data_IF_976032325389
#
_entry.id   IF_976032325389
#
_cell.length_a   1.000
_cell.length_b   1.000
_cell.length_c   1.000
_cell.angle_alpha   90.00
_cell.angle_beta   90.00
_cell.angle_gamma   90.00
#
_symmetry.space_group_name_H-M   'P 1'
#
loop_
_entity.id
_entity.type
_entity.pdbx_description
1 polymer ?
#
# COMPACT_ATOMS: atom_id res chain seq x y z
N UNK A 1 -16.71 2.13 35.17
CA UNK A 1 -17.55 3.31 34.42
C UNK A 1 -16.71 3.63 32.77
N UNK A 2 -17.34 3.01 31.87
CA UNK A 2 -16.67 2.88 30.83
C UNK A 2 -17.98 2.30 30.07
N UNK A 3 -18.94 3.94 29.58
CA UNK A 3 -20.08 3.50 28.63
C UNK A 3 -19.74 3.48 27.02
N UNK A 4 -19.50 1.73 26.93
CA UNK A 4 -19.69 1.71 25.72
C UNK A 4 -20.62 1.91 24.45
N UNK A 5 -20.82 3.24 24.27
CA UNK A 5 -21.70 3.53 23.38
C UNK A 5 -21.75 3.17 21.91
N UNK A 6 -22.46 1.31 22.24
CA UNK A 6 -22.21 0.99 20.84
C UNK A 6 -23.91 1.14 20.19
N UNK A 7 -24.21 2.44 19.55
CA UNK A 7 -25.48 2.68 19.13
C UNK A 7 -25.19 2.47 17.68
N UNK A 8 -26.08 1.25 17.06
CA UNK A 8 -25.90 0.72 15.94
C UNK A 8 -26.49 1.74 15.00
N UNK A 9 -25.89 1.77 14.06
CA UNK A 9 -26.28 3.41 13.05
C UNK A 9 -27.91 3.58 12.80
N UNK A 10 -28.53 1.94 12.87
CA UNK A 10 -30.30 2.39 12.87
C UNK A 10 -30.62 3.30 13.82
N UNK A 11 -29.90 2.66 15.49
CA UNK A 11 -30.65 3.33 16.13
C UNK A 11 -30.22 4.59 16.59
N UNK A 12 -29.46 5.82 15.58
CA UNK A 12 -29.23 6.89 15.67
C UNK A 12 -30.26 7.37 14.56
N UNK A 13 -30.61 6.74 13.43
CA UNK A 13 -31.73 6.73 12.56
C UNK A 13 -33.15 6.83 12.72
N UNK A 14 -33.41 5.79 14.07
CA UNK A 14 -34.77 5.94 14.76
C UNK A 14 -34.70 6.93 15.44
N UNK A 15 -33.59 7.26 16.53
CA UNK A 15 -33.56 8.71 17.04
C UNK A 15 -33.86 10.03 16.61
N UNK A 16 -33.44 9.82 15.07
CA UNK A 16 -34.09 11.27 14.56
C UNK A 16 -35.37 11.31 13.94
N UNK A 17 -35.54 10.26 13.63
CA UNK A 17 -37.17 9.89 13.08
C UNK A 17 -38.27 10.78 13.86
N UNK A 18 -38.08 11.03 15.20
CA UNK A 18 -39.11 11.69 16.23
C UNK A 18 -39.13 12.53 16.90
N UNK A 19 -38.45 13.38 16.96
CA UNK A 19 -38.34 14.84 17.37
C UNK A 19 -38.81 15.85 16.46
N UNK A 20 -40.08 15.81 16.07
CA UNK A 20 -40.72 16.84 16.03
C UNK A 20 -41.64 17.77 16.95
N UNK A 21 -40.98 18.29 18.20
CA UNK A 21 -41.92 18.89 18.67
C UNK A 21 -42.79 20.08 18.09
N UNK A 22 -43.83 19.59 18.25
CA UNK A 22 -45.19 20.26 17.72
C UNK A 22 -45.17 21.48 19.03
N UNK A 23 -44.99 22.83 18.98
CA UNK A 23 -44.95 23.55 20.12
C UNK A 23 -46.38 24.01 20.01
N UNK A 24 -47.23 24.65 21.24
CA UNK A 24 -48.82 24.55 20.87
C UNK A 24 -49.28 26.13 19.47
N UNK A 25 -49.91 25.79 18.69
CA UNK A 25 -50.66 26.57 18.09
C UNK A 25 -50.52 28.31 18.02
N UNK A 26 -50.12 28.42 17.60
CA UNK A 26 -49.68 30.30 17.26
C UNK A 26 -50.80 30.49 16.23
N UNK A 27 -52.10 31.16 16.64
CA UNK A 27 -53.20 30.95 15.84
C UNK A 27 -52.63 32.36 15.52
N UNK A 28 -52.21 31.84 13.52
CA UNK A 28 -51.98 32.45 12.35
C UNK A 28 -53.45 33.26 12.26
N UNK A 29 -53.63 34.94 12.55
CA UNK A 29 -54.83 35.21 12.10
C UNK A 29 -55.35 35.07 10.12
N UNK A 30 -56.48 34.10 10.49
CA UNK A 30 -57.27 33.76 8.75
C UNK A 30 -56.05 34.20 7.96
N UNK A 31 -55.11 33.31 7.27
CA UNK A 31 -54.02 33.78 6.34
C UNK A 31 -55.03 33.22 5.56
N UNK A 32 -54.57 34.50 4.56
CA UNK A 32 -55.17 33.88 2.52
C UNK A 32 -54.95 32.40 2.37
N UNK A 33 -55.62 32.02 1.95
CA UNK A 33 -55.58 30.86 1.30
C UNK A 33 -54.18 30.33 0.55
N UNK A 34 -54.00 31.80 -0.13
CA UNK A 34 -52.79 32.00 -0.82
C UNK A 34 -51.50 31.98 -0.52
N UNK A 35 -51.19 32.37 1.13
CA UNK A 35 -50.08 32.69 2.05
C UNK A 35 -49.82 30.75 2.45
N UNK A 36 -51.04 30.52 2.41
CA UNK A 36 -51.18 28.80 3.39
C UNK A 36 -50.11 27.61 2.32
N UNK A 37 -50.84 27.90 1.21
CA UNK A 37 -50.57 27.17 -0.35
C UNK A 37 -49.03 27.57 -0.44
N UNK A 38 -48.57 28.85 -0.54
CA UNK A 38 -47.12 29.13 -0.63
C UNK A 38 -46.24 28.69 0.43
N UNK A 39 -46.50 28.78 1.84
CA UNK A 39 -45.82 28.20 2.99
C UNK A 39 -45.93 26.70 2.75
N UNK A 40 -46.91 25.84 2.56
CA UNK A 40 -46.86 24.03 2.12
C UNK A 40 -45.55 24.29 0.72
N UNK A 41 -45.78 24.70 -0.10
CA UNK A 41 -44.58 24.62 -1.20
C UNK A 41 -43.07 24.69 -0.70
N UNK A 42 -42.90 25.69 0.41
CA UNK A 42 -42.01 25.99 0.52
C UNK A 42 -41.25 25.08 1.56
N UNK A 43 -42.00 24.66 2.57
CA UNK A 43 -41.56 23.39 3.48
C UNK A 43 -41.36 22.41 2.25
N UNK A 44 -42.46 21.72 1.51
CA UNK A 44 -41.75 21.02 0.29
C UNK A 44 -40.71 20.93 -0.23
N UNK A 45 -40.39 21.96 -0.77
CA UNK A 45 -38.94 22.62 -1.48
C UNK A 45 -37.74 22.71 -0.31
N UNK A 46 -38.05 22.68 0.90
CA UNK A 46 -36.99 22.60 2.00
C UNK A 46 -36.80 21.16 2.16
N UNK A 47 -37.73 20.04 2.16
CA UNK A 47 -37.55 18.81 2.51
C UNK A 47 -36.65 18.12 1.14
N UNK A 48 -37.21 18.50 0.13
CA UNK A 48 -36.14 18.03 -1.40
C UNK A 48 -35.13 18.52 -1.21
N UNK A 49 -34.74 20.04 -0.53
CA UNK A 49 -33.15 20.46 -0.67
C UNK A 49 -32.85 19.04 0.74
N UNK A 50 -32.68 19.54 1.94
CA UNK A 50 -32.75 18.35 2.54
C UNK A 50 -32.79 16.77 2.30
N UNK A 51 -33.43 16.15 1.25
CA UNK A 51 -33.09 15.09 0.82
C UNK A 51 -31.66 14.92 -0.19
N UNK A 52 -32.21 15.61 -1.62
CA UNK A 52 -30.74 16.13 -2.50
C UNK A 52 -29.72 16.52 -1.54
N UNK A 53 -29.36 17.35 -0.39
CA UNK A 53 -28.40 16.72 0.33
C UNK A 53 -27.74 16.10 0.86
N UNK A 54 -28.47 15.13 1.55
CA UNK A 54 -28.36 13.87 2.14
C UNK A 54 -27.83 13.02 1.23
N UNK A 55 -28.05 12.69 0.39
CA UNK A 55 -28.01 11.75 -1.45
C UNK A 55 -26.70 11.88 -1.57
N UNK A 56 -26.33 13.22 -2.05
CA UNK A 56 -25.07 13.46 -2.58
C UNK A 56 -24.04 13.61 -0.97
N UNK A 57 -24.26 13.53 0.03
CA UNK A 57 -23.08 13.02 0.97
C UNK A 57 -23.38 11.84 1.29
N UNK A 58 -24.44 10.91 0.96
CA UNK A 58 -23.81 9.59 1.13
C UNK A 58 -23.28 8.90 -0.49
N UNK A 59 -23.60 9.32 -1.61
CA UNK A 59 -22.85 8.86 -2.62
C UNK A 59 -21.18 9.41 -2.60
N UNK A 60 -20.79 10.48 -1.66
CA UNK A 60 -19.64 10.69 -1.83
C UNK A 60 -18.72 9.65 -0.83
N UNK A 61 -19.52 9.55 0.32
CA UNK A 61 -18.79 8.44 1.31
C UNK A 61 -18.78 7.23 0.33
N UNK A 62 -20.07 6.62 -0.35
CA UNK A 62 -19.80 5.63 -1.32
C UNK A 62 -18.59 5.21 -2.09
N UNK A 63 -18.37 6.78 -2.40
CA UNK A 63 -17.40 6.71 -3.57
C UNK A 63 -15.59 6.85 -2.69
N UNK A 64 -15.84 7.29 -1.55
CA UNK A 64 -14.90 6.81 -0.70
C UNK A 64 -14.80 5.60 -0.18
N UNK A 65 -15.28 4.68 0.21
CA UNK A 65 -15.30 3.38 0.37
C UNK A 65 -15.34 2.44 -0.35
N UNK A 66 -15.42 3.07 -1.62
CA UNK A 66 -15.01 1.92 -2.58
C UNK A 66 -13.46 2.50 -3.36
N UNK A 67 -13.44 3.52 -2.54
CA UNK A 67 -11.79 4.43 -3.04
C UNK A 67 -10.75 3.19 -2.16
N UNK A 68 -11.72 3.39 -0.76
CA UNK A 68 -10.49 2.47 0.33
C UNK A 68 -10.74 0.91 0.02
N UNK A 69 -11.44 0.53 -0.32
CA UNK A 69 -11.71 -0.72 -0.96
C UNK A 69 -10.92 -1.40 -2.23
N UNK A 70 -10.43 -0.56 -3.26
CA UNK A 70 -9.31 -0.63 -4.07
C UNK A 70 -8.07 -0.85 -3.83
N UNK A 71 -7.71 0.84 -2.51
CA UNK A 71 -6.42 0.71 -2.08
C UNK A 71 -6.07 -0.41 -1.41
N UNK A 72 -7.24 -0.93 -0.66
CA UNK A 72 -6.71 -2.10 0.42
C UNK A 72 -6.55 -3.50 -0.60
N UNK A 73 -7.16 -3.50 -1.48
CA UNK A 73 -6.59 -4.99 -2.97
C UNK A 73 -5.56 -4.66 -3.46
N UNK A 74 -5.13 -3.42 -3.56
CA UNK A 74 -3.94 -2.99 -4.11
C UNK A 74 -2.68 -3.12 -2.87
N UNK A 75 -2.76 -3.48 -1.70
CA UNK A 75 -1.96 -3.53 -0.40
C UNK A 75 -1.81 -4.89 -0.55
N UNK A 76 -3.16 -5.55 -0.35
CA UNK A 76 -2.79 -7.00 -0.40
C UNK A 76 -2.31 -8.20 -1.46
N UNK A 77 -2.19 -7.49 -2.40
CA UNK A 77 -1.63 -8.07 -4.07
C UNK A 77 0.25 -7.52 -3.77
N UNK A 78 0.32 -6.42 -3.52
CA UNK A 78 1.83 -6.34 -3.37
C UNK A 78 2.23 -7.19 -1.94
N UNK A 79 1.34 -7.24 -0.99
CA UNK A 79 2.11 -7.90 0.18
C UNK A 79 2.05 -9.60 -0.55
N UNK A 80 0.81 -9.86 -0.86
CA UNK A 80 1.60 -11.30 -1.56
C UNK A 80 2.45 -11.56 -2.44
N UNK A 81 2.72 -10.21 -3.18
CA UNK A 81 3.83 -10.43 -4.40
C UNK A 81 5.27 -10.38 -3.19
N UNK A 82 5.45 -9.41 -2.73
CA UNK A 82 6.47 -9.36 -1.55
C UNK A 82 6.80 -10.73 -0.74
N UNK A 83 5.51 -11.09 -0.53
CA UNK A 83 5.79 -12.53 0.18
C UNK A 83 6.03 -14.01 -1.23
N UNK A 84 5.70 -13.75 -1.99
CA UNK A 84 6.38 -14.42 -2.70
C UNK A 84 8.14 -14.41 -3.16
N UNK A 85 8.15 -13.41 -3.26
CA UNK A 85 9.44 -12.83 -3.50
C UNK A 85 10.82 -12.81 -2.64
N UNK A 86 9.96 -13.13 -1.40
CA UNK A 86 10.30 -13.34 -0.07
C UNK A 86 11.05 -15.41 -0.04
N UNK A 87 9.42 -15.84 -0.75
CA UNK A 87 9.67 -17.37 -0.64
C UNK A 87 10.80 -17.57 -1.84
N UNK A 88 11.27 -17.05 -2.66
CA UNK A 88 12.21 -17.44 -3.11
C UNK A 88 13.62 -17.26 -2.72
N UNK A 89 14.30 -18.19 -3.53
CA UNK A 89 15.38 -18.61 -2.92
C UNK A 89 16.53 -17.31 -3.28
N UNK A 90 17.15 -16.30 -2.60
CA UNK A 90 17.94 -15.03 -3.14
C UNK A 90 19.05 -15.85 -3.15
N UNK A 91 19.90 -15.97 -4.49
CA UNK A 91 21.11 -16.05 -4.27
C UNK A 91 21.98 -15.37 -4.38
N UNK A 92 21.73 -13.72 -4.27
CA UNK A 92 22.10 -12.78 -4.61
C UNK A 92 22.54 -12.21 -2.89
N UNK A 93 24.10 -12.55 -2.70
CA UNK A 93 24.88 -12.30 -1.82
C UNK A 93 25.25 -10.71 -2.20
N UNK A 94 24.96 -9.56 -1.34
CA UNK A 94 25.58 -8.15 -1.97
C UNK A 94 26.87 -8.44 -1.68
N UNK A 95 27.76 -8.46 -2.62
CA UNK A 95 29.15 -8.43 -2.32
C UNK A 95 29.28 -7.08 -2.83
N UNK A 96 30.38 -6.46 -2.09
CA UNK A 96 30.82 -4.77 -2.80
C UNK A 96 31.90 -5.17 -2.60
N UNK A 97 32.49 -4.75 -3.96
CA UNK A 97 33.76 -4.56 -4.71
C UNK A 97 34.68 -3.58 -4.50
N UNK A 98 35.70 -3.60 -3.77
CA UNK A 98 36.42 -2.30 -3.49
C UNK A 98 37.01 -1.59 -4.59
N UNK A 99 37.16 -0.67 -5.03
CA UNK A 99 38.19 0.11 -6.11
C UNK A 99 39.28 1.26 -5.71
N UNK A 100 40.20 1.48 -6.09
CA UNK A 100 40.64 2.56 -6.07
C UNK A 100 40.74 3.40 -7.40
N UNK A 101 40.69 4.65 -7.62
CA UNK A 101 40.77 5.37 -8.86
C UNK A 101 41.83 6.85 -8.48
N UNK A 102 42.87 6.72 -9.44
CA UNK A 102 43.48 8.08 -9.25
C UNK A 102 42.77 9.11 -10.34
N UNK A 103 42.72 10.05 -9.59
CA UNK A 103 42.11 11.53 -10.28
C UNK A 103 43.21 12.56 -10.41
N UNK A 104 43.40 12.20 -12.10
CA UNK A 104 44.38 13.13 -12.33
C UNK A 104 43.58 14.94 -12.09
N UNK A 105 44.86 15.24 -11.90
CA UNK A 105 44.89 16.95 -12.24
C UNK A 105 44.68 16.80 -13.61
N UNK A 106 44.13 18.30 -13.70
CA UNK A 106 43.60 18.37 -15.14
C UNK A 106 45.18 18.45 -16.30
N UNK A 107 44.87 17.76 -17.72
CA UNK A 107 45.66 18.02 -18.51
C UNK A 107 46.82 17.25 -18.89
N UNK A 108 47.50 16.62 -17.66
CA UNK A 108 48.96 15.60 -17.60
C UNK A 108 48.52 14.19 -18.23
N UNK A 109 49.41 13.70 -19.12
CA UNK A 109 49.51 12.75 -19.09
C UNK A 109 50.21 11.49 -18.58
N UNK A 110 48.89 10.11 -18.64
CA UNK A 110 48.75 9.18 -17.71
C UNK A 110 50.20 8.29 -17.25
N UNK A 111 50.86 8.33 -17.63
CA UNK A 111 52.26 7.74 -17.22
C UNK A 111 52.97 8.14 -16.12
N UNK A 112 52.83 9.47 -16.17
CA UNK A 112 53.52 10.86 -14.73
C UNK A 112 52.63 10.77 -13.73
N UNK A 113 51.79 10.40 -12.70
CA UNK A 113 50.93 10.90 -12.13
C UNK A 113 50.20 9.74 -11.08
N UNK A 114 50.11 10.50 -9.69
CA UNK A 114 49.54 10.21 -8.47
C UNK A 114 50.71 9.37 -7.25
N UNK A 115 52.16 9.76 -7.32
CA UNK A 115 52.61 9.68 -6.35
C UNK A 115 52.32 10.09 -5.25
N UNK A 116 51.60 10.90 -5.34
CA UNK A 116 50.96 11.26 -3.47
C UNK A 116 49.31 10.68 -3.65
N UNK A 117 49.28 10.10 -1.95
CA UNK A 117 48.11 9.30 -1.66
C UNK A 117 46.47 10.36 -1.89
N UNK A 118 46.93 11.79 -2.17
CA UNK A 118 45.81 13.04 -1.70
C UNK A 118 45.10 12.72 -3.12
N UNK A 119 45.76 11.82 -4.44
CA UNK A 119 45.40 11.93 -5.98
C UNK A 119 44.35 10.77 -6.19
N UNK A 120 44.29 9.61 -5.37
CA UNK A 120 43.85 8.34 -5.03
C UNK A 120 42.78 8.58 -4.05
N UNK A 121 41.48 8.13 -5.64
CA UNK A 121 39.69 7.85 -4.36
C UNK A 121 39.45 6.95 -3.97
N UNK A 122 39.38 6.36 -3.34
CA UNK A 122 38.52 4.56 -2.57
C UNK A 122 37.34 4.75 -2.96
N UNK A 123 36.65 4.09 -3.44
CA UNK A 123 34.94 3.93 -3.17
C UNK A 123 34.14 2.30 -3.89
N UNK A 124 33.48 2.14 -3.13
CA UNK A 124 32.75 0.42 -3.10
C UNK A 124 32.08 0.74 -4.49
N UNK A 125 31.56 -0.25 -5.32
CA UNK A 125 30.67 -0.51 -6.41
C UNK A 125 30.33 -2.08 -6.15
N UNK A 126 28.64 -2.07 -6.35
CA UNK A 126 28.07 -3.28 -6.75
C UNK A 126 28.31 -4.04 -7.97
N UNK A 127 29.51 -3.62 -8.77
CA UNK A 127 29.51 -3.88 -9.86
C UNK A 127 30.81 -5.04 -9.92
N UNK A 128 30.92 -6.30 -10.48
CA UNK A 128 32.54 -6.90 -10.23
C UNK A 128 33.46 -6.57 -11.54
N UNK A 129 34.46 -6.91 -11.06
CA UNK A 129 35.56 -6.76 -11.99
C UNK A 129 35.58 -7.04 -13.98
N UNK A 130 34.34 -8.20 -13.78
CA UNK A 130 34.07 -8.93 -15.08
C UNK A 130 33.23 -7.83 -15.51
N UNK A 131 32.02 -7.17 -14.72
CA UNK A 131 30.98 -6.27 -15.71
C UNK A 131 31.21 -4.91 -16.05
N UNK A 132 32.44 -4.55 -15.23
CA UNK A 132 33.31 -3.66 -15.84
C UNK A 132 33.75 -3.37 -17.22
N UNK A 133 33.91 -4.85 -17.92
CA UNK A 133 34.39 -5.11 -19.07
C UNK A 133 36.18 -5.38 -19.10
N UNK A 134 35.92 -6.21 -17.21
CA UNK A 134 37.79 -6.85 -17.36
C UNK A 134 38.51 -5.68 -17.13
N UNK A 135 40.27 -6.30 -16.53
CA UNK A 135 40.76 -5.62 -16.46
C UNK A 135 41.12 -4.11 -17.07
N UNK A 136 40.88 -4.52 -18.84
CA UNK A 136 41.38 -3.35 -19.77
C UNK A 136 40.36 -2.33 -19.64
N UNK A 137 38.98 -2.45 -18.99
CA UNK A 137 37.96 -1.31 -19.26
C UNK A 137 38.39 -0.40 -17.75
N UNK A 138 39.34 -1.37 -16.73
CA UNK A 138 39.22 -0.83 -15.27
C UNK A 138 40.68 0.12 -15.39
N UNK A 139 41.38 -0.35 -16.37
CA UNK A 139 42.85 0.28 -16.85
C UNK A 139 42.85 1.93 -17.49
N UNK A 140 41.71 1.65 -18.60
CA UNK A 140 41.01 3.09 -19.33
C UNK A 140 40.64 3.65 -18.30
N UNK A 141 39.96 3.22 -17.21
CA UNK A 141 39.19 3.93 -16.60
C UNK A 141 40.33 4.62 -15.05
N UNK A 142 41.38 4.09 -14.74
CA UNK A 142 42.53 4.79 -14.32
C UNK A 142 41.88 3.64 -13.08
N UNK A 143 41.33 2.49 -12.46
CA UNK A 143 40.49 1.75 -11.45
C UNK A 143 41.43 0.75 -11.24
N UNK A 144 41.72 0.59 -10.13
CA UNK A 144 42.09 -0.65 -9.36
C UNK A 144 41.41 -1.28 -9.02
N UNK A 145 41.36 -2.61 -9.04
CA UNK A 145 40.63 -3.72 -8.09
C UNK A 145 41.42 -4.10 -6.63
N UNK A 146 40.83 -3.74 -5.58
CA UNK A 146 41.62 -3.45 -4.35
C UNK A 146 41.38 -5.02 -3.64
N UNK A 147 39.23 -5.36 -3.66
CA UNK A 147 38.86 -6.62 -3.38
C UNK A 147 37.67 -6.61 -3.35
N UNK A 148 36.89 -8.01 -3.00
CA UNK A 148 35.39 -8.08 -2.18
C UNK A 148 35.05 -7.76 -0.97
N UNK A 149 34.06 -7.41 -0.65
CA UNK A 149 33.71 -7.87 0.86
C UNK A 149 31.70 -7.77 1.02
N UNK A 150 31.58 -8.22 2.14
CA UNK A 150 30.39 -8.17 2.37
C UNK A 150 29.97 -7.78 3.64
N UNK A 151 29.18 -6.53 3.52
CA UNK A 151 28.54 -6.31 4.65
C UNK A 151 27.24 -7.25 5.58
N UNK A 152 27.97 -7.12 6.42
CA UNK A 152 27.06 -8.15 7.44
C UNK A 152 25.90 -7.38 8.29
N UNK A 153 24.85 -7.83 9.13
CA UNK A 153 23.90 -7.73 10.11
C UNK A 153 24.24 -6.46 11.25
N UNK A 154 25.29 -6.67 11.55
CA UNK A 154 26.16 -5.60 12.35
C UNK A 154 26.30 -4.34 12.08
N UNK A 155 26.55 -4.20 10.56
CA UNK A 155 27.44 -3.25 9.99
C UNK A 155 28.72 -3.76 9.61
N UNK A 156 29.22 -4.62 10.31
CA UNK A 156 31.11 -4.86 9.92
C UNK A 156 31.13 -5.47 8.46
N UNK A 157 32.34 -5.36 7.90
CA UNK A 157 32.90 -5.21 6.51
C UNK A 157 33.82 -7.15 6.68
N UNK A 158 33.35 -7.95 6.07
CA UNK A 158 34.21 -9.12 6.19
C UNK A 158 34.75 -9.57 4.59
N UNK A 159 35.88 -9.61 4.21
CA UNK A 159 36.43 -9.52 3.06
C UNK A 159 35.84 -11.20 2.51
N UNK A 160 35.46 -10.72 1.51
CA UNK A 160 35.43 -12.03 0.58
C UNK A 160 36.54 -12.79 -0.29
N UNK A 161 36.86 -13.94 0.65
CA UNK A 161 38.08 -14.80 0.49
C UNK A 161 37.36 -15.31 -1.05
N UNK A 162 38.07 -15.71 -2.36
CA UNK A 162 38.17 -16.09 -3.68
C UNK A 162 38.18 -17.37 -3.75
N UNK A 163 38.33 -17.53 -2.74
CA UNK A 163 38.87 -19.40 -2.20
C UNK A 163 37.94 -20.42 -1.95
N UNK A 164 37.50 -21.13 -2.95
CA UNK A 164 36.50 -22.08 -2.90
C UNK A 164 35.06 -22.73 -2.48
N UNK A 165 34.39 -22.67 -2.94
CA UNK A 165 33.56 -24.01 -3.73
C UNK A 165 33.24 -24.24 -1.77
N UNK A 166 31.51 -24.10 -1.71
CA UNK A 166 30.52 -24.96 -0.92
C UNK A 166 31.29 -25.33 0.82
N UNK A 167 30.58 -25.01 1.59
CA UNK A 167 30.30 -25.46 2.76
C UNK A 167 29.61 -24.36 3.38
N UNK A 168 29.08 -25.26 4.27
CA UNK A 168 28.14 -23.79 5.66
C UNK A 168 27.12 -22.56 5.57
N UNK A 169 25.80 -23.94 4.99
CA UNK A 169 24.40 -23.59 5.91
C UNK A 169 24.68 -22.77 7.53
N UNK A 170 24.86 -21.31 7.41
CA UNK A 170 24.13 -21.45 8.68
C UNK A 170 22.75 -20.79 8.78
N UNK A 171 21.55 -21.78 9.32
CA UNK A 171 20.18 -21.39 9.34
C UNK A 171 20.90 -20.08 10.78
N UNK A 172 20.07 -19.07 9.88
CA UNK A 172 19.23 -18.39 11.33
C UNK A 172 18.30 -18.48 11.17
N UNK A 173 17.62 -18.81 12.44
CA UNK A 173 16.34 -19.34 12.67
C UNK A 173 15.92 -17.56 13.12
N UNK A 174 14.74 -17.55 12.21
CA UNK A 174 14.21 -16.18 12.31
C UNK A 174 13.28 -16.06 13.36
N UNK A 175 12.76 -15.14 14.35
CA UNK A 175 11.96 -15.31 15.26
C UNK A 175 10.56 -15.26 14.44
N UNK A 176 9.42 -16.28 15.36
CA UNK A 176 8.58 -16.68 14.84
C UNK A 176 7.50 -15.19 14.54
N UNK A 177 7.39 -14.93 14.05
CA UNK A 177 6.45 -13.68 13.67
C UNK A 177 5.51 -13.78 12.45
N UNK A 178 5.77 -15.21 11.65
CA UNK A 178 4.81 -15.37 10.59
C UNK A 178 3.16 -16.02 11.10
N UNK A 179 3.04 -16.38 12.34
CA UNK A 179 1.77 -17.12 12.43
C UNK A 179 0.68 -16.02 12.62
N UNK A 180 0.60 -14.23 12.58
CA UNK A 180 -0.12 -13.59 12.30
C UNK A 180 -0.42 -13.17 11.02
N UNK A 181 0.66 -13.06 10.06
CA UNK A 181 1.42 -12.54 9.03
C UNK A 181 0.33 -13.42 8.23
N UNK A 182 0.86 -14.99 8.24
CA UNK A 182 -0.03 -15.82 7.39
C UNK A 182 -1.84 -16.31 7.89
N UNK A 183 -2.30 -15.65 9.04
CA UNK A 183 -3.45 -15.75 9.87
C UNK A 183 -4.25 -14.47 8.98
N UNK A 184 -3.75 -13.86 8.79
CA UNK A 184 -4.59 -12.70 8.35
C UNK A 184 -4.51 -12.78 6.23
N UNK A 185 -3.19 -13.76 6.16
CA UNK A 185 -3.49 -14.11 4.14
C UNK A 185 -4.15 -15.47 4.35
N UNK A 186 -4.14 -15.91 5.63
CA UNK A 186 -5.55 -17.11 4.92
C UNK A 186 -6.62 -16.82 5.21
N UNK A 187 -6.99 -15.81 6.22
CA UNK A 187 -8.53 -14.96 6.23
C UNK A 187 -9.17 -14.35 5.16
N UNK A 188 -7.70 -13.80 4.20
CA UNK A 188 -8.30 -13.12 3.24
C UNK A 188 -8.10 -13.63 1.73
N UNK A 189 -8.14 -15.43 2.13
CA UNK A 189 -7.67 -15.95 0.93
C UNK A 189 -9.36 -16.70 0.81
N UNK A 190 -9.55 -17.09 2.11
CA UNK A 190 -10.93 -17.45 2.36
C UNK A 190 -11.86 -16.08 2.20
N UNK A 191 -12.37 -15.28 2.20
CA UNK A 191 -12.95 -13.82 1.68
C UNK A 191 -12.85 -14.20 0.28
N UNK A 192 -12.10 -14.33 -0.41
CA UNK A 192 -11.70 -13.83 -2.14
C UNK A 192 -12.14 -15.69 -2.49
N UNK A 193 -12.53 -16.85 -2.12
CA UNK A 193 -12.93 -17.69 -2.82
C UNK A 193 -14.42 -17.38 -2.12
N UNK A 194 -14.63 -17.33 -1.17
CA UNK A 194 -16.06 -16.74 -0.87
C UNK A 194 -16.83 -16.05 -2.00
N UNK A 195 -16.18 -14.84 -2.57
CA UNK A 195 -16.76 -13.72 -3.27
C UNK A 195 -16.93 -14.71 -4.61
N UNK A 196 -16.32 -15.51 -5.29
CA UNK A 196 -16.20 -16.25 -6.07
C UNK A 196 -17.57 -17.67 -5.73
N UNK A 197 -17.80 -18.26 -4.83
CA UNK A 197 -19.61 -19.03 -4.55
C UNK A 197 -19.89 -18.32 -4.80
N UNK A 198 -20.28 -17.27 -4.14
CA UNK A 198 -21.82 -16.47 -3.86
C UNK A 198 -22.14 -15.90 -5.18
N UNK A 199 -21.39 -15.45 -6.14
CA UNK A 199 -21.89 -15.23 -7.52
C UNK A 199 -22.89 -15.92 -8.38
N UNK A 200 -22.30 -17.57 -7.89
CA UNK A 200 -22.88 -18.45 -8.46
C UNK A 200 -24.34 -19.17 -7.77
N UNK A 201 -24.71 -18.38 -6.75
CA UNK A 201 -26.09 -19.07 -5.84
C UNK A 201 -27.05 -17.70 -5.99
N UNK A 202 -26.91 -16.41 -6.20
CA UNK A 202 -27.72 -15.23 -6.58
C UNK A 202 -28.09 -15.53 -7.75
N UNK A 203 -27.74 -16.36 -8.65
CA UNK A 203 -28.42 -16.21 -10.03
C UNK A 203 -28.99 -17.31 -9.89
N UNK A 204 -29.94 -17.91 -9.52
CA UNK A 204 -30.55 -18.85 -9.69
C UNK A 204 -32.01 -18.98 -8.84
N UNK A 205 -32.49 -18.00 -7.66
CA UNK A 205 -33.41 -17.77 -7.71
C UNK A 205 -34.95 -16.47 -7.77
N UNK A 206 -34.10 -15.73 -8.84
CA UNK A 206 -35.19 -14.79 -9.35
C UNK A 206 -36.08 -14.91 -11.13
N UNK A 207 -36.34 -15.97 -11.69
CA UNK A 207 -37.05 -16.31 -12.91
C UNK A 207 -38.33 -16.91 -12.74
N UNK A 208 -38.80 -17.16 -11.74
CA UNK A 208 -40.06 -17.74 -11.16
C UNK A 208 -41.41 -17.45 -10.86
N UNK A 209 -42.09 -16.43 -11.53
CA UNK A 209 -42.89 -15.30 -10.54
C UNK A 209 -43.38 -14.23 -10.76
N UNK A 210 -43.45 -14.19 -12.35
CA UNK A 210 -44.13 -12.72 -12.95
C UNK A 210 -44.88 -13.60 -14.50
N UNK A 211 -45.71 -14.20 -14.34
CA UNK A 211 -47.02 -14.52 -15.48
C UNK A 211 -48.04 -14.98 -15.60
N UNK A 212 -48.78 -14.34 -14.80
CA UNK A 212 -50.22 -14.22 -15.00
C UNK A 212 -51.17 -13.16 -14.35
N UNK A 213 -51.63 -12.51 -14.46
CA UNK A 213 -53.41 -11.74 -14.00
C UNK A 213 -53.71 -10.26 -15.16
N UNK A 214 -54.05 -11.10 -16.70
CA UNK A 214 -55.50 -10.57 -17.38
C UNK A 214 -56.60 -10.24 -16.71
#
# INVERSE_FOLDING_TARGET
MVDNNNKTWLDVVKSMENKVQITPRNVVPLADAHELVALANSIQSARDFVKCQAVGKLEMIAEQMEFLRKQAIEVLRKAQHDNALHCVECKVKKVYFLYQQCLGDGGEPPQQKCQSQQCRRRFFSLISPNEWGGECALARRQMHFEGAYRLEFDQSWSRVQQNATDKATTQTQMPNSGSQKMQILERVDRLLQASSSNSLMTASTELDGIEEAN
#
